data_IF_708911053918
#
_entry.id   IF_708911053918
#
_cell.length_a   1.000
_cell.length_b   1.000
_cell.length_c   1.000
_cell.angle_alpha   90.00
_cell.angle_beta   90.00
_cell.angle_gamma   90.00
#
_symmetry.space_group_name_H-M   'P 1'
#
loop_
_entity.id
_entity.type
_entity.pdbx_description
1 polymer ?
#
# COMPACT_ATOMS: atom_id res chain seq x y z
N UNK A 1 -71.36 -65.62 -44.19
CA UNK A 1 -70.37 -63.78 -43.60
C UNK A 1 -69.18 -63.88 -42.79
N UNK A 2 -68.09 -64.01 -42.99
CA UNK A 2 -67.08 -64.69 -42.07
C UNK A 2 -66.38 -63.32 -41.58
N UNK A 3 -66.27 -62.91 -40.09
CA UNK A 3 -65.65 -62.06 -39.48
C UNK A 3 -64.23 -62.71 -39.30
N UNK A 4 -63.10 -61.89 -40.11
CA UNK A 4 -61.88 -62.04 -40.07
C UNK A 4 -61.59 -61.16 -38.48
N UNK A 5 -60.89 -61.74 -37.16
CA UNK A 5 -60.57 -60.81 -36.27
C UNK A 5 -58.51 -60.87 -36.64
N UNK A 6 -58.50 -59.36 -37.08
CA UNK A 6 -57.15 -58.79 -36.86
C UNK A 6 -56.65 -58.96 -35.37
N UNK A 7 -55.78 -59.67 -35.22
CA UNK A 7 -54.72 -59.54 -33.92
C UNK A 7 -53.55 -58.56 -34.17
N UNK A 8 -53.76 -57.54 -32.89
CA UNK A 8 -52.89 -56.72 -33.08
C UNK A 8 -51.77 -57.36 -32.42
N UNK A 9 -50.26 -57.22 -32.78
CA UNK A 9 -49.00 -57.21 -31.91
C UNK A 9 -48.56 -56.06 -31.68
N UNK A 10 -48.75 -55.69 -30.20
CA UNK A 10 -48.10 -54.79 -29.49
C UNK A 10 -46.69 -55.12 -29.06
N UNK A 11 -45.31 -54.36 -29.52
CA UNK A 11 -44.87 -54.77 -29.62
C UNK A 11 -43.77 -54.11 -28.52
N UNK A 12 -43.23 -54.64 -27.46
CA UNK A 12 -42.88 -54.06 -26.23
C UNK A 12 -41.46 -53.80 -26.68
N UNK A 13 -41.00 -52.33 -26.73
CA UNK A 13 -39.65 -51.85 -26.30
C UNK A 13 -39.56 -51.67 -25.21
N UNK A 14 -38.09 -52.43 -24.72
CA UNK A 14 -37.49 -52.13 -22.91
C UNK A 14 -36.89 -50.44 -22.94
N UNK A 15 -37.76 -50.10 -22.12
CA UNK A 15 -37.32 -48.63 -22.29
C UNK A 15 -36.24 -48.74 -21.18
N UNK A 16 -34.84 -48.92 -21.68
CA UNK A 16 -33.34 -48.95 -21.09
C UNK A 16 -33.32 -47.29 -20.19
N UNK A 17 -33.76 -47.28 -18.89
CA UNK A 17 -33.59 -46.00 -17.60
C UNK A 17 -32.01 -46.13 -17.78
N UNK A 18 -31.32 -44.61 -18.60
CA UNK A 18 -30.05 -44.47 -17.90
C UNK A 18 -30.15 -43.58 -16.64
N UNK A 19 -30.02 -44.26 -15.61
CA UNK A 19 -29.67 -43.23 -14.43
C UNK A 19 -28.67 -42.85 -14.13
N UNK A 20 -28.64 -41.33 -14.58
CA UNK A 20 -27.06 -40.23 -15.04
C UNK A 20 -27.11 -40.46 -13.26
N UNK A 21 -26.14 -40.62 -12.47
CA UNK A 21 -25.47 -40.80 -10.92
C UNK A 21 -24.49 -39.03 -11.24
N UNK A 22 -25.57 -38.19 -11.24
CA UNK A 22 -24.49 -37.07 -11.09
C UNK A 22 -24.20 -37.39 -9.89
N UNK A 23 -22.40 -37.38 -9.96
CA UNK A 23 -21.45 -37.19 -9.17
C UNK A 23 -21.73 -35.29 -8.52
N UNK A 24 -22.54 -35.18 -7.27
CA UNK A 24 -22.38 -33.93 -6.61
C UNK A 24 -21.39 -34.55 -5.65
N UNK A 25 -20.43 -34.39 -5.97
CA UNK A 25 -19.19 -34.19 -5.56
C UNK A 25 -19.36 -32.85 -4.20
N UNK A 26 -19.71 -33.70 -3.28
CA UNK A 26 -19.94 -32.65 -1.71
C UNK A 26 -18.70 -32.30 -1.11
N UNK A 27 -18.30 -31.00 -1.52
CA UNK A 27 -17.09 -30.02 -1.00
C UNK A 27 -17.32 -30.29 0.55
N UNK A 28 -15.97 -30.80 0.92
CA UNK A 28 -15.79 -30.96 2.20
C UNK A 28 -14.97 -29.81 3.02
N UNK A 29 -15.19 -30.27 3.80
CA UNK A 29 -14.93 -28.70 5.04
C UNK A 29 -13.46 -28.31 4.51
N UNK A 30 -12.78 -28.75 4.38
CA UNK A 30 -11.24 -29.18 3.67
C UNK A 30 -10.83 -28.28 2.36
N UNK A 31 -12.48 -28.37 1.33
CA UNK A 31 -12.67 -27.30 0.35
C UNK A 31 -13.16 -25.92 0.44
N UNK A 32 -13.87 -25.78 1.69
CA UNK A 32 -14.12 -24.14 1.71
C UNK A 32 -12.75 -23.69 2.57
N UNK A 33 -12.06 -23.82 3.42
CA UNK A 33 -11.05 -23.61 3.46
C UNK A 33 -10.17 -22.38 2.13
N UNK A 34 -10.22 -23.24 0.99
CA UNK A 34 -9.45 -23.01 -0.05
C UNK A 34 -10.26 -21.93 -1.05
N UNK A 35 -11.21 -21.54 -0.70
CA UNK A 35 -11.82 -20.33 -1.29
C UNK A 35 -11.59 -18.74 -0.42
N UNK A 36 -10.76 -18.93 1.07
CA UNK A 36 -10.98 -17.39 1.38
C UNK A 36 -10.49 -16.54 0.29
N UNK A 37 -10.46 -15.15 0.49
CA UNK A 37 -9.78 -14.26 -0.08
C UNK A 37 -8.79 -13.83 0.53
N UNK A 38 -7.90 -14.06 -0.68
CA UNK A 38 -6.42 -13.28 -0.17
C UNK A 38 -6.24 -11.88 0.54
N UNK A 39 -5.38 -12.11 1.77
CA UNK A 39 -4.99 -10.44 2.14
C UNK A 39 -4.44 -10.00 1.18
N UNK A 40 -4.21 -8.47 0.85
CA UNK A 40 -3.96 -7.04 -0.01
C UNK A 40 -2.86 -6.44 0.61
N UNK A 41 -1.72 -6.40 0.59
CA UNK A 41 -0.74 -5.19 0.92
C UNK A 41 -0.44 -4.68 -0.43
N UNK A 42 -0.85 -3.23 -0.60
CA UNK A 42 -0.32 -2.65 -1.25
C UNK A 42 0.88 -1.40 -0.93
N UNK A 43 1.90 -1.43 -1.36
CA UNK A 43 3.04 -0.42 -1.25
C UNK A 43 2.97 0.54 -1.92
N UNK A 44 3.20 1.86 -1.85
CA UNK A 44 3.07 2.91 -2.56
C UNK A 44 4.28 3.78 -1.63
N UNK A 45 5.47 3.55 -2.63
CA UNK A 45 6.76 4.98 -2.26
C UNK A 45 6.39 6.02 -3.08
N UNK A 46 6.42 7.00 -1.97
CA UNK A 46 6.44 8.27 -2.40
C UNK A 46 7.72 9.11 -3.29
N UNK A 47 7.73 9.20 -4.58
CA UNK A 47 8.50 10.17 -5.05
C UNK A 47 9.72 8.96 -5.64
N UNK A 48 9.48 7.58 -5.21
CA UNK A 48 10.59 6.62 -5.98
C UNK A 48 10.50 6.47 -7.60
N UNK A 49 11.89 7.35 -8.49
CA UNK A 49 12.18 6.29 -9.45
C UNK A 49 12.33 5.73 -9.93
N UNK A 50 11.63 5.36 -11.67
CA UNK A 50 11.68 3.83 -12.14
C UNK A 50 13.23 3.32 -11.79
N UNK A 51 14.49 4.35 -12.05
CA UNK A 51 15.54 3.35 -12.06
C UNK A 51 16.16 3.58 -10.30
N UNK A 52 15.63 3.73 -9.35
CA UNK A 52 15.98 3.73 -8.00
C UNK A 52 16.22 2.42 -7.36
N UNK A 53 15.38 1.09 -7.89
CA UNK A 53 16.07 -0.12 -7.31
C UNK A 53 16.36 -0.87 -8.28
N UNK A 54 17.06 -1.83 -7.26
CA UNK A 54 17.77 -2.50 -8.32
C UNK A 54 17.35 -3.52 -9.29
N UNK A 55 16.48 -4.42 -9.70
CA UNK A 55 15.64 -4.88 -10.48
C UNK A 55 15.12 -3.96 -11.83
N UNK A 56 15.23 -2.64 -11.47
CA UNK A 56 14.79 -1.85 -12.59
C UNK A 56 16.25 -0.81 -13.12
N UNK A 57 17.73 -1.36 -12.27
CA UNK A 57 18.62 -0.39 -13.20
C UNK A 57 19.28 0.14 -12.48
N UNK A 58 19.53 0.02 -10.74
CA UNK A 58 19.78 1.21 -10.05
C UNK A 58 20.95 0.16 -9.49
N UNK A 59 22.34 0.68 -9.71
CA UNK A 59 23.38 -0.33 -9.66
C UNK A 59 24.34 0.37 -8.64
N UNK A 60 24.22 1.63 -7.99
CA UNK A 60 24.95 2.10 -6.93
C UNK A 60 24.54 1.70 -5.45
N UNK A 61 23.72 1.25 -5.61
CA UNK A 61 23.04 0.34 -4.10
C UNK A 61 22.28 -0.65 -4.44
N UNK A 62 21.63 -1.28 -3.33
CA UNK A 62 20.94 -3.11 -3.76
C UNK A 62 19.56 -2.67 -2.77
N UNK A 63 18.96 -3.51 -3.58
CA UNK A 63 17.36 -3.42 -2.78
C UNK A 63 16.95 -5.14 -2.94
N UNK A 64 17.73 -5.78 -2.23
CA UNK A 64 17.73 -7.47 -2.40
C UNK A 64 15.96 -7.41 -1.94
N UNK A 65 15.21 -6.93 -1.03
CA UNK A 65 14.21 -7.78 -0.64
C UNK A 65 12.95 -7.13 -2.06
N UNK A 66 13.07 -6.10 -2.44
CA UNK A 66 12.33 -5.46 -3.32
C UNK A 66 12.84 -6.19 -4.74
N UNK A 67 14.38 -6.73 -5.18
CA UNK A 67 14.36 -7.72 -5.98
C UNK A 67 13.40 -8.83 -5.69
N UNK A 68 14.07 -9.78 -4.54
CA UNK A 68 13.29 -11.08 -4.17
C UNK A 68 11.82 -10.94 -4.78
N UNK A 69 11.02 -9.89 -4.13
CA UNK A 69 10.02 -10.08 -4.75
C UNK A 69 9.66 -10.04 -6.00
N UNK A 70 9.98 -8.98 -7.24
CA UNK A 70 9.98 -8.79 -8.21
C UNK A 70 10.22 -10.29 -8.85
N UNK A 71 11.60 -11.16 -8.46
CA UNK A 71 11.81 -12.29 -9.02
C UNK A 71 10.82 -13.52 -8.73
N UNK A 72 9.90 -13.18 -7.69
CA UNK A 72 9.38 -14.24 -7.30
C UNK A 72 7.43 -13.83 -8.22
N UNK A 73 7.34 -12.65 -8.27
CA UNK A 73 6.01 -12.67 -9.12
C UNK A 73 6.10 -11.89 -10.47
N UNK A 74 5.26 -10.33 -10.67
CA UNK A 74 5.10 -10.43 -11.95
C UNK A 74 5.75 -8.36 -11.58
N UNK A 75 6.86 -8.44 -12.76
CA UNK A 75 7.08 -6.80 -12.90
C UNK A 75 6.59 -6.22 -14.17
N UNK A 76 5.68 -4.89 -13.93
CA UNK A 76 5.31 -4.30 -14.58
C UNK A 76 6.25 -3.23 -15.12
N UNK A 77 6.56 -3.24 -16.23
CA UNK A 77 7.75 -2.09 -16.96
C UNK A 77 6.88 -0.77 -17.86
N UNK A 78 6.05 -0.77 -17.70
CA UNK A 78 5.21 0.09 -18.30
C UNK A 78 3.86 0.60 -17.32
N UNK A 79 3.81 0.87 -16.05
CA UNK A 79 3.03 1.57 -15.02
C UNK A 79 3.78 2.58 -14.96
N UNK A 80 2.24 3.44 -14.90
CA UNK A 80 2.58 4.74 -14.60
C UNK A 80 1.84 4.93 -13.66
N UNK A 81 1.91 5.97 -12.69
CA UNK A 81 1.19 7.44 -11.36
C UNK A 81 0.07 7.63 -12.64
N UNK A 82 -1.18 8.27 -12.31
CA UNK A 82 -2.27 8.77 -12.61
C UNK A 82 -1.73 10.43 -12.73
N UNK A 83 -0.87 11.00 -11.90
CA UNK A 83 -0.36 12.02 -12.16
C UNK A 83 1.17 12.39 -11.28
N UNK A 84 2.02 13.09 -11.70
CA UNK A 84 3.15 13.37 -11.21
C UNK A 84 2.93 14.67 -9.88
N UNK A 85 1.78 14.77 -9.48
CA UNK A 85 1.65 15.39 -8.03
C UNK A 85 1.36 14.78 -7.24
N UNK A 86 1.07 14.52 -5.97
CA UNK A 86 0.92 13.09 -4.89
C UNK A 86 -0.50 13.33 -4.75
N UNK A 87 -1.34 13.77 -4.08
CA UNK A 87 -2.98 13.72 -3.91
C UNK A 87 -3.70 13.25 -5.34
N UNK A 88 -3.42 14.19 -6.33
CA UNK A 88 -3.88 13.81 -7.50
C UNK A 88 -3.92 11.96 -7.74
N UNK A 89 -2.34 12.00 -8.13
CA UNK A 89 -1.96 10.22 -8.34
C UNK A 89 -2.87 9.47 -7.27
N UNK A 90 -2.57 9.57 -6.02
CA UNK A 90 -3.24 9.30 -4.99
C UNK A 90 -4.76 9.07 -5.05
N UNK A 91 -5.66 10.26 -5.37
CA UNK A 91 -7.08 10.05 -5.81
C UNK A 91 -7.51 9.35 -7.21
N UNK A 92 -6.84 9.11 -8.34
CA UNK A 92 -6.75 8.72 -8.93
C UNK A 92 -6.21 6.82 -9.07
N UNK A 93 -5.65 6.50 -8.06
CA UNK A 93 -5.40 5.12 -7.15
C UNK A 93 -6.15 4.30 -7.07
N UNK A 94 -7.24 5.53 -6.12
CA UNK A 94 -7.50 4.37 -4.74
C UNK A 94 -9.28 4.83 -5.90
N UNK A 95 -9.84 5.65 -6.76
CA UNK A 95 -10.55 5.50 -7.28
C UNK A 95 -11.20 5.36 -8.76
N UNK A 96 -9.97 5.06 -9.08
CA UNK A 96 -9.64 3.95 -10.79
C UNK A 96 -9.94 5.08 -11.78
N UNK A 97 -10.25 6.63 -11.26
CA UNK A 97 -10.17 7.20 -12.26
C UNK A 97 -8.91 8.09 -13.03
N UNK A 98 -9.27 8.86 -14.21
CA UNK A 98 -7.89 9.33 -14.76
C UNK A 98 -8.21 11.11 -14.54
N UNK A 99 -6.86 11.32 -14.14
CA UNK A 99 -6.83 12.81 -13.57
C UNK A 99 -7.93 13.73 -14.01
N UNK A 100 -8.17 13.71 -15.46
CA UNK A 100 -9.42 14.13 -15.95
C UNK A 100 -10.84 14.42 -15.53
N UNK A 101 -10.98 13.09 -14.57
CA UNK A 101 -12.20 12.54 -13.96
C UNK A 101 -12.21 12.66 -12.44
N UNK A 102 -10.75 12.51 -12.04
CA UNK A 102 -11.02 12.84 -10.35
C UNK A 102 -11.64 13.85 -9.77
N UNK A 103 -11.77 13.71 -8.79
CA UNK A 103 -12.39 15.25 -7.75
C UNK A 103 -10.61 16.24 -7.42
N UNK A 104 -9.81 15.35 -7.33
CA UNK A 104 -9.03 16.44 -6.35
C UNK A 104 -7.74 15.82 -7.49
N UNK A 105 -7.09 17.28 -7.74
CA UNK A 105 -6.39 17.73 -9.40
C UNK A 105 -5.06 18.12 -8.62
N UNK A 106 -5.13 18.77 -7.83
CA UNK A 106 -3.42 18.87 -7.05
C UNK A 106 -3.35 19.14 -5.61
N UNK A 107 -2.26 19.41 -5.14
CA UNK A 107 -2.11 19.12 -3.69
C UNK A 107 -2.62 20.76 -3.48
N UNK A 108 -3.90 20.85 -2.81
CA UNK A 108 -4.65 21.79 -2.20
C UNK A 108 -4.56 21.64 -0.88
N UNK A 109 -3.41 22.77 -0.08
CA UNK A 109 -3.47 23.19 1.04
C UNK A 109 -4.65 23.87 1.82
N UNK A 110 -5.20 23.23 2.80
CA UNK A 110 -6.44 24.06 3.78
C UNK A 110 -5.61 24.29 4.81
N UNK A 111 -5.85 25.40 5.62
CA UNK A 111 -5.47 26.02 6.84
C UNK A 111 -4.96 25.40 8.22
N UNK A 112 -4.14 25.54 8.78
CA UNK A 112 -3.61 24.66 9.89
C UNK A 112 -3.22 23.53 9.64
N UNK A 113 -3.77 22.33 9.51
CA UNK A 113 -3.32 21.00 8.69
C UNK A 113 -4.38 20.25 7.83
N UNK A 114 -4.10 20.40 6.63
CA UNK A 114 -5.39 19.94 5.90
C UNK A 114 -5.10 20.27 4.38
N UNK A 115 -5.59 19.15 4.21
CA UNK A 115 -5.95 19.00 2.89
C UNK A 115 -7.26 19.19 2.05
N UNK A 116 -7.75 19.29 0.68
CA UNK A 116 -8.40 19.39 0.00
C UNK A 116 -9.45 18.19 0.19
N UNK A 117 -10.35 17.95 1.57
CA UNK A 117 -10.92 16.90 1.03
C UNK A 117 -11.54 16.15 -0.35
N UNK A 118 -11.58 14.91 -0.39
CA UNK A 118 -12.24 14.34 -1.27
C UNK A 118 -13.80 13.64 -0.71
N UNK A 119 -14.69 13.75 -1.65
CA UNK A 119 -16.10 13.57 -1.05
C UNK A 119 -15.99 12.12 -0.70
N UNK A 120 -17.39 11.77 0.30
CA UNK A 120 -17.37 10.76 1.06
C UNK A 120 -18.29 9.73 0.06
N UNK A 121 -18.92 10.56 -1.07
CA UNK A 121 -19.40 9.82 -2.40
C UNK A 121 -18.98 9.07 -3.30
N UNK A 122 -17.67 9.22 -3.32
CA UNK A 122 -16.77 8.93 -4.26
C UNK A 122 -16.43 7.53 -3.69
N UNK A 123 -17.03 6.40 -4.64
CA UNK A 123 -16.97 5.41 -4.27
C UNK A 123 -15.22 4.53 -5.03
N UNK A 124 -14.34 4.03 -3.67
CA UNK A 124 -13.13 3.95 -3.66
C UNK A 124 -12.60 2.67 -3.66
N UNK A 125 -11.47 1.98 -3.84
CA UNK A 125 -10.66 0.90 -3.42
C UNK A 125 -11.43 0.19 -1.68
N UNK A 126 -10.79 0.89 -1.03
CA UNK A 126 -11.44 1.21 0.22
C UNK A 126 -13.36 0.70 0.64
N UNK A 127 -14.00 1.31 -0.29
CA UNK A 127 -15.14 0.61 -0.11
C UNK A 127 -15.49 -0.41 -0.95
N UNK A 128 -14.88 -0.67 -1.60
CA UNK A 128 -15.36 -1.74 -2.67
C UNK A 128 -14.60 -3.35 -2.09
N UNK A 129 -13.22 -3.04 -1.02
CA UNK A 129 -12.90 -4.54 -0.24
C UNK A 129 -13.74 -4.48 0.85
N UNK A 130 -14.30 -3.22 1.34
CA UNK A 130 -15.14 -3.65 2.96
C UNK A 130 -16.27 -4.18 2.53
N UNK A 131 -16.87 -3.95 1.42
CA UNK A 131 -17.93 -4.24 0.58
C UNK A 131 -17.97 -5.28 0.75
N UNK A 132 -16.96 -6.12 0.64
CA UNK A 132 -16.38 -7.66 0.24
C UNK A 132 -15.67 -8.30 1.16
N UNK A 133 -16.06 -7.70 2.97
CA UNK A 133 -15.51 -8.58 4.10
C UNK A 133 -13.88 -7.98 4.02
N UNK A 134 -13.13 -7.17 3.92
CA UNK A 134 -12.30 -7.23 4.25
C UNK A 134 -11.75 -6.19 4.93
N UNK A 135 -11.48 -6.10 6.45
CA UNK A 135 -10.65 -4.62 7.19
C UNK A 135 -9.68 -3.95 6.18
N UNK A 136 -9.89 -2.47 6.32
CA UNK A 136 -9.02 -2.20 5.56
C UNK A 136 -8.15 -0.90 6.39
N UNK A 137 -7.05 -0.47 5.84
CA UNK A 137 -6.27 -0.06 6.70
C UNK A 137 -5.16 1.30 6.08
N UNK A 138 -4.67 1.92 6.40
CA UNK A 138 -3.73 2.62 5.33
C UNK A 138 -2.12 3.25 6.69
N UNK A 139 -1.68 2.81 6.10
CA UNK A 139 0.02 3.51 7.11
C UNK A 139 0.59 4.16 6.29
N UNK A 140 1.00 5.46 6.77
CA UNK A 140 2.05 5.96 6.18
C UNK A 140 0.89 7.54 5.68
N UNK A 141 1.51 8.20 4.25
CA UNK A 141 0.51 9.47 3.95
C UNK A 141 -0.36 8.99 3.62
N UNK A 142 -1.35 9.86 3.95
CA UNK A 142 -2.74 9.79 3.45
C UNK A 142 -3.47 11.06 2.74
N UNK A 143 -3.43 12.36 2.29
CA UNK A 143 -3.29 12.98 1.48
C UNK A 143 -4.25 13.70 0.73
N UNK A 144 -5.73 12.78 0.95
CA UNK A 144 -6.98 13.30 0.58
C UNK A 144 -7.72 13.41 1.36
N UNK A 145 -7.40 14.29 2.34
CA UNK A 145 -8.64 14.98 3.66
C UNK A 145 -8.02 15.42 4.81
N UNK A 146 -8.64 16.09 5.47
CA UNK A 146 -7.86 16.32 6.74
C UNK A 146 -8.96 15.54 8.18
N UNK A 147 -8.28 15.26 9.30
CA UNK A 147 -9.87 15.18 10.54
C UNK A 147 -10.67 15.85 10.41
N UNK A 148 -11.60 14.81 10.83
CA UNK A 148 -13.17 15.54 10.77
C UNK A 148 -13.64 16.30 9.50
N UNK A 149 -12.76 15.96 8.55
CA UNK A 149 -13.66 16.48 6.81
C UNK A 149 -14.26 15.08 6.73
N UNK A 150 -15.31 14.60 5.17
CA UNK A 150 -15.60 13.63 4.44
C UNK A 150 -14.37 13.06 3.51
N UNK A 151 -13.18 13.61 3.64
CA UNK A 151 -12.07 13.21 2.90
C UNK A 151 -10.86 12.40 3.79
N UNK A 152 -11.32 12.73 5.32
CA UNK A 152 -10.34 11.76 6.33
C UNK A 152 -10.37 9.84 5.89
N UNK A 153 -10.04 9.35 6.59
CA UNK A 153 -9.47 8.21 6.34
C UNK A 153 -10.81 7.29 6.94
N UNK A 154 -11.46 7.18 8.21
CA UNK A 154 -12.35 7.17 8.54
C UNK A 154 -13.71 6.98 7.61
N UNK A 155 -13.95 8.20 6.87
CA UNK A 155 -15.26 8.70 6.44
C UNK A 155 -14.95 7.79 4.90
N UNK A 156 -13.78 7.75 4.47
CA UNK A 156 -13.76 6.95 3.07
C UNK A 156 -13.11 5.58 3.49
N UNK A 157 -13.65 5.26 4.44
CA UNK A 157 -14.08 3.87 4.96
C UNK A 157 -12.63 2.59 4.72
N UNK A 158 -11.68 3.49 5.74
CA UNK A 158 -10.41 3.07 5.98
C UNK A 158 -10.85 2.84 7.49
N UNK A 159 -10.72 1.41 7.91
CA UNK A 159 -11.12 0.40 9.31
C UNK A 159 -9.74 1.59 10.25
N UNK A 160 -8.33 1.03 9.95
CA UNK A 160 -7.39 1.99 10.84
C UNK A 160 -6.43 2.65 10.01
N UNK A 161 -6.14 3.57 10.72
CA UNK A 161 -4.94 4.96 9.78
C UNK A 161 -3.93 5.08 11.09
N UNK A 162 -2.64 4.58 10.69
CA UNK A 162 -1.79 6.03 11.15
C UNK A 162 -0.76 6.31 10.26
N UNK A 163 -0.33 7.43 10.57
CA UNK A 163 0.54 8.24 9.72
C UNK A 163 0.13 9.74 9.32
N UNK A 164 0.06 10.27 8.43
CA UNK A 164 0.34 11.73 8.25
C UNK A 164 -1.31 12.00 7.33
N UNK A 165 -1.75 13.05 7.42
CA UNK A 165 -3.34 13.40 7.19
C UNK A 165 -3.07 14.04 6.13
N UNK A 166 -2.01 15.02 5.71
CA UNK A 166 -1.57 16.14 4.96
C UNK A 166 -0.32 16.01 4.33
N UNK A 167 -0.22 16.72 2.86
CA UNK A 167 1.02 16.54 2.35
C UNK A 167 2.22 17.45 3.14
N UNK A 168 1.90 18.40 3.75
CA UNK A 168 2.96 19.28 4.03
C UNK A 168 3.64 18.79 5.31
N UNK A 169 2.80 18.57 6.67
CA UNK A 169 3.20 17.21 7.61
C UNK A 169 4.12 16.10 7.06
N UNK A 170 4.29 15.21 5.81
CA UNK A 170 4.61 14.40 5.56
C UNK A 170 5.93 14.92 4.88
N UNK A 171 6.48 16.22 4.67
CA UNK A 171 8.02 16.35 4.35
C UNK A 171 8.79 16.48 5.54
N UNK A 172 8.51 16.52 7.15
CA UNK A 172 8.91 16.32 7.98
C UNK A 172 8.78 14.65 8.86
N UNK A 173 10.35 14.40 8.85
CA UNK A 173 10.12 12.85 9.29
C UNK A 173 10.39 12.71 10.30
N UNK A 174 10.67 13.59 11.35
CA UNK A 174 10.67 13.81 12.88
C UNK A 174 9.42 14.63 12.84
N UNK A 175 8.36 14.49 13.10
CA UNK A 175 7.05 15.60 13.33
C UNK A 175 6.68 15.65 14.60
N UNK A 176 6.11 16.46 14.94
CA UNK A 176 5.89 16.34 16.35
C UNK A 176 4.80 15.51 16.85
N UNK A 177 3.60 15.09 15.72
CA UNK A 177 2.79 14.16 15.84
C UNK A 177 2.32 13.43 14.58
N UNK A 178 1.78 12.66 14.98
CA UNK A 178 1.39 11.63 13.70
C UNK A 178 -0.55 11.49 14.10
N UNK A 179 -0.85 10.75 13.44
CA UNK A 179 -1.83 10.69 13.51
C UNK A 179 -2.59 9.09 13.91
N UNK A 180 -3.39 8.69 14.52
CA UNK A 180 -4.14 7.26 14.61
C UNK A 180 -5.41 7.64 14.39
N UNK A 181 -6.14 7.12 13.21
CA UNK A 181 -7.92 7.51 12.95
C UNK A 181 -7.75 8.51 12.90
N UNK A 182 -8.73 9.12 14.21
CA UNK A 182 -9.02 10.71 15.04
C UNK A 182 -8.15 11.53 15.79
N UNK A 183 -7.41 10.14 16.06
CA UNK A 183 -7.06 10.83 17.46
C UNK A 183 -5.17 11.21 16.90
N UNK A 184 -4.79 12.43 17.21
CA UNK A 184 -3.28 13.14 17.51
C UNK A 184 -2.34 12.19 18.51
N UNK A 185 -1.24 11.48 18.14
CA UNK A 185 -0.20 11.28 18.82
C UNK A 185 1.01 12.04 18.43
N UNK A 186 1.12 12.41 20.07
CA UNK A 186 1.98 13.07 19.99
C UNK A 186 3.68 12.34 20.08
N UNK A 187 4.42 13.07 19.52
CA UNK A 187 6.05 12.05 19.48
C UNK A 187 7.13 12.82 20.25
N UNK A 188 6.59 12.85 21.54
CA UNK A 188 7.60 13.78 22.91
C UNK A 188 9.07 13.74 22.18
N UNK A 189 9.46 12.45 21.72
CA UNK A 189 10.93 12.20 21.40
C UNK A 189 11.49 13.45 20.46
N UNK A 190 10.52 14.24 19.45
CA UNK A 190 10.85 15.07 18.71
C UNK A 190 10.19 16.63 19.43
N UNK A 191 10.39 16.93 20.25
CA UNK A 191 10.20 17.70 21.53
C UNK A 191 11.07 19.01 20.67
N UNK A 192 11.10 19.84 20.56
CA UNK A 192 12.03 21.24 20.86
C UNK A 192 12.58 21.10 19.54
N UNK A 193 12.56 20.45 18.53
CA UNK A 193 13.00 20.00 17.14
C UNK A 193 14.27 18.81 18.04
N UNK A 194 14.04 18.07 18.56
CA UNK A 194 14.85 16.68 19.17
C UNK A 194 14.08 16.16 17.80
N UNK A 195 15.16 14.80 17.37
CA UNK A 195 15.04 14.03 16.19
C UNK A 195 15.24 12.35 17.34
N UNK A 196 14.59 11.84 17.69
CA UNK A 196 14.63 10.89 18.17
C UNK A 196 13.05 10.16 17.86
N UNK A 197 12.19 10.41 17.74
CA UNK A 197 11.12 9.65 16.70
C UNK A 197 11.19 9.56 15.36
N UNK A 198 11.89 8.86 14.66
CA UNK A 198 11.79 8.65 13.20
C UNK A 198 10.54 8.27 11.88
N UNK A 199 9.54 9.03 11.81
CA UNK A 199 8.04 8.86 11.70
C UNK A 199 8.26 7.32 11.09
N UNK A 200 8.81 7.39 9.59
CA UNK A 200 9.01 5.99 8.74
C UNK A 200 9.06 4.38 9.72
N UNK A 201 9.59 4.63 11.33
CA UNK A 201 9.91 3.76 11.33
C UNK A 201 8.66 2.90 12.50
N UNK A 202 7.99 4.25 13.51
CA UNK A 202 6.54 4.31 13.88
C UNK A 202 5.39 3.72 13.15
N UNK A 203 5.24 4.09 12.09
CA UNK A 203 4.36 3.88 10.82
C UNK A 203 4.80 2.55 10.60
N UNK A 204 5.75 1.96 10.39
CA UNK A 204 6.10 0.35 9.85
C UNK A 204 5.93 -0.44 11.50
N UNK A 205 6.31 0.13 12.19
CA UNK A 205 5.79 -0.56 13.35
C UNK A 205 4.36 -1.14 13.48
N UNK A 206 3.74 0.27 13.27
CA UNK A 206 2.13 -0.08 13.39
C UNK A 206 1.67 -1.09 12.53
N UNK A 207 1.81 -1.06 11.28
CA UNK A 207 1.81 -1.51 10.04
C UNK A 207 2.09 -3.37 10.69
N UNK A 208 2.99 -3.35 10.94
CA UNK A 208 3.63 -5.14 11.25
C UNK A 208 2.42 -5.37 12.53
N UNK A 209 2.25 -4.64 13.63
CA UNK A 209 1.25 -4.91 14.49
C UNK A 209 -0.15 -4.79 14.16
N UNK A 210 -0.64 -4.13 13.12
CA UNK A 210 -1.84 -4.31 12.39
C UNK A 210 -2.11 -6.27 11.62
N UNK A 211 -0.44 -6.28 11.16
CA UNK A 211 -0.78 -7.67 10.42
C UNK A 211 -0.67 -8.78 11.59
N UNK A 212 -0.25 -8.16 12.15
CA UNK A 212 -0.06 -9.54 13.80
C UNK A 212 -1.45 -10.08 14.14
N UNK A 213 -1.92 -8.13 14.39
CA UNK A 213 -4.01 -8.99 15.16
C UNK A 213 -4.52 -9.42 14.38
N UNK A 214 -4.23 -9.24 12.94
CA UNK A 214 -5.47 -9.57 11.83
C UNK A 214 -4.82 -10.58 11.70
N UNK A 215 -3.92 -11.56 11.60
CA UNK A 215 -4.09 -12.81 10.95
C UNK A 215 -4.51 -13.54 10.95
N UNK A 216 -6.07 -13.33 11.65
CA UNK A 216 -6.96 -14.02 11.37
C UNK A 216 -8.11 -13.56 10.79
N UNK A 217 -7.89 -12.46 9.87
CA UNK A 217 -9.16 -11.57 9.62
C UNK A 217 -8.65 -11.59 7.91
N UNK A 218 -9.37 -11.68 7.24
CA UNK A 218 -8.84 -10.82 5.39
C UNK A 218 -8.91 -9.50 5.75
N UNK A 219 -7.73 -8.80 4.91
CA UNK A 219 -7.46 -7.45 5.27
C UNK A 219 -6.66 -6.98 4.01
N UNK A 220 -7.04 -5.62 3.80
CA UNK A 220 -6.21 -4.85 2.93
C UNK A 220 -5.63 -3.79 3.41
N UNK A 221 -4.23 -3.19 3.45
CA UNK A 221 -3.30 -2.78 3.88
C UNK A 221 -2.85 -1.75 2.91
N UNK A 222 -3.15 -0.80 2.53
CA UNK A 222 -1.99 0.30 2.06
C UNK A 222 -1.22 1.08 2.52
N UNK A 223 0.07 0.27 2.85
CA UNK A 223 1.50 1.05 3.31
C UNK A 223 1.64 1.81 2.07
N UNK A 224 1.55 3.40 2.39
CA UNK A 224 1.81 4.79 1.83
C UNK A 224 3.16 5.28 2.38
N UNK A 225 4.56 4.54 2.27
CA UNK A 225 5.46 5.16 2.68
C UNK A 225 6.13 6.53 1.97
N UNK A 226 6.56 7.04 2.60
CA UNK A 226 6.55 8.59 2.35
C UNK A 226 8.80 8.75 2.19
N UNK A 227 8.76 7.54 1.88
CA UNK A 227 10.43 7.20 1.26
C UNK A 227 10.04 7.08 -0.10
N UNK A 228 11.03 7.38 -0.84
CA UNK A 228 12.03 8.59 -0.44
C UNK A 228 12.03 10.11 -0.97
N UNK A 229 10.70 10.24 -0.58
CA UNK A 229 10.22 11.59 -0.64
C UNK A 229 11.22 12.84 0.05
N UNK A 230 11.25 13.57 -0.71
CA UNK A 230 12.55 15.20 -0.10
C UNK A 230 11.14 15.74 1.55
N UNK A 231 11.73 15.88 2.48
CA UNK A 231 13.14 16.31 2.90
C UNK A 231 13.75 14.87 2.72
N UNK A 232 15.28 15.01 2.45
CA UNK A 232 16.25 13.61 2.65
C UNK A 232 16.71 13.86 4.10
N UNK A 233 15.98 13.38 4.84
CA UNK A 233 16.44 13.42 6.30
C UNK A 233 16.08 12.02 6.84
N UNK A 234 17.29 11.47 7.94
CA UNK A 234 17.30 9.62 7.82
C UNK A 234 18.03 9.87 9.26
N UNK A 235 17.83 8.82 10.33
CA UNK A 235 18.77 8.85 11.24
C UNK A 235 20.42 8.56 10.54
N UNK A 236 20.88 9.23 11.70
CA UNK A 236 22.47 9.70 11.62
C UNK A 236 23.09 8.00 11.01
N UNK A 237 22.56 7.34 12.18
CA UNK A 237 23.19 5.79 12.06
C UNK A 237 23.17 5.37 10.59
N UNK A 238 22.14 5.21 9.89
CA UNK A 238 21.74 5.04 8.84
C UNK A 238 22.61 5.79 7.62
N UNK A 239 22.79 7.37 7.39
CA UNK A 239 23.34 7.88 6.81
C UNK A 239 24.57 7.58 6.72
N UNK A 240 25.44 7.09 7.70
CA UNK A 240 26.66 6.82 8.04
C UNK A 240 27.28 5.74 7.28
N UNK A 241 26.28 4.84 6.98
CA UNK A 241 26.19 3.75 6.02
C UNK A 241 26.99 3.84 4.35
N UNK A 242 26.41 5.39 4.03
CA UNK A 242 26.53 5.45 2.44
C UNK A 242 27.78 6.44 2.20
N UNK A 243 28.03 7.54 3.50
CA UNK A 243 28.54 8.64 3.51
C UNK A 243 29.98 8.04 3.52
N UNK A 244 30.65 8.63 2.31
CA UNK A 244 32.46 8.77 1.94
C UNK A 244 32.39 7.30 1.04
N UNK A 245 31.24 6.83 0.95
CA UNK A 245 31.05 5.50 -0.34
C UNK A 245 31.58 6.45 -1.55
N UNK A 246 32.54 5.59 -2.23
CA UNK A 246 33.10 6.25 -3.56
C UNK A 246 32.61 5.77 -4.91
N UNK A 247 31.08 4.97 -4.51
CA UNK A 247 29.72 5.12 -5.21
C UNK A 247 29.29 6.65 -5.69
N UNK A 248 29.04 7.88 -5.18
CA UNK A 248 28.79 8.80 -5.19
C UNK A 248 29.70 9.65 -5.09
N UNK A 249 30.65 10.12 -6.26
CA UNK A 249 31.79 10.78 -6.93
C UNK A 249 31.90 12.32 -6.35
N UNK A 250 30.40 12.87 -5.93
CA UNK A 250 30.26 13.90 -5.80
C UNK A 250 29.03 14.34 -4.87
N UNK A 251 28.92 14.10 -3.65
CA UNK A 251 27.58 14.85 -3.20
C UNK A 251 27.24 16.10 -3.28
N UNK A 252 25.99 16.63 -3.69
CA UNK A 252 25.97 18.24 -3.46
C UNK A 252 25.09 18.48 -1.95
N UNK A 253 25.32 19.30 -1.64
CA UNK A 253 24.43 19.62 -0.45
C UNK A 253 24.07 20.39 -0.89
N UNK A 254 22.57 20.79 -0.51
CA UNK A 254 21.35 21.55 -0.58
C UNK A 254 20.92 22.22 0.75
N UNK A 255 21.06 23.45 0.62
CA UNK A 255 21.09 24.53 1.68
C UNK A 255 19.37 24.60 1.49
N UNK A 256 18.61 24.14 2.74
CA UNK A 256 16.88 24.58 2.90
C UNK A 256 16.70 25.48 3.81
N UNK A 257 15.34 24.91 4.49
CA UNK A 257 14.04 25.87 4.96
C UNK A 257 14.47 24.78 6.63
N UNK A 258 14.95 25.16 7.41
CA UNK A 258 15.48 24.32 8.47
C UNK A 258 14.56 25.07 10.11
N UNK A 259 13.81 26.37 9.59
CA UNK A 259 12.94 26.97 10.44
C UNK A 259 11.41 25.96 10.89
N UNK A 260 11.68 25.53 11.88
CA UNK A 260 10.41 25.07 12.71
C UNK A 260 9.94 23.70 12.19
N UNK A 261 8.70 23.13 13.12
CA UNK A 261 7.88 22.12 12.96
C UNK A 261 7.30 22.04 11.56
N UNK A 262 7.19 22.91 10.87
CA UNK A 262 6.54 23.59 9.94
C UNK A 262 7.57 24.24 8.84
N UNK A 263 7.45 23.57 7.88
CA UNK A 263 8.31 24.38 7.05
C UNK A 263 7.21 25.19 6.14
N UNK A 264 7.53 26.43 6.49
CA UNK A 264 6.55 27.60 5.90
C UNK A 264 7.54 27.61 4.72
N UNK A 265 6.02 27.97 3.64
CA UNK A 265 6.31 27.73 1.95
C UNK A 265 6.71 26.72 1.45
N UNK A 266 6.52 25.31 1.82
CA UNK A 266 6.41 24.53 1.26
C UNK A 266 8.19 23.71 1.05
N UNK A 267 9.23 24.47 1.84
CA UNK A 267 10.49 24.17 1.52
C UNK A 267 10.84 23.00 2.51
N UNK A 268 12.42 22.33 1.91
CA UNK A 268 12.72 21.38 2.34
C UNK A 268 13.92 21.59 3.60
N UNK A 269 14.07 20.48 4.71
CA UNK A 269 15.24 21.29 4.97
C UNK A 269 16.40 20.67 4.12
N UNK A 270 17.74 21.79 5.42
CA UNK A 270 18.53 21.43 4.30
C UNK A 270 19.24 19.41 4.72
N UNK A 271 20.33 19.62 3.69
CA UNK A 271 20.99 18.27 3.25
C UNK A 271 22.56 18.25 2.92
N UNK A 272 23.85 18.17 3.57
CA UNK A 272 24.76 18.07 2.96
C UNK A 272 24.97 16.92 2.56
N UNK A 273 24.45 15.45 2.20
CA UNK A 273 24.83 14.19 1.79
C UNK A 273 23.31 13.79 0.83
N UNK A 274 23.15 14.82 0.24
CA UNK A 274 22.19 13.93 -0.45
C UNK A 274 21.89 12.99 -1.38
N UNK A 275 22.94 12.48 -1.88
CA UNK A 275 23.30 10.97 -2.65
C UNK A 275 23.15 9.95 -1.41
N UNK A 276 24.21 9.64 -0.85
CA UNK A 276 23.93 9.20 0.78
C UNK A 276 22.30 9.19 1.60
N UNK A 277 21.56 10.58 1.89
CA UNK A 277 20.40 10.34 2.27
C UNK A 277 19.48 9.67 1.43
N UNK A 278 19.48 9.95 0.04
CA UNK A 278 18.76 9.25 -0.69
C UNK A 278 18.40 7.89 -0.95
N UNK A 279 20.11 7.24 -0.90
CA UNK A 279 20.09 6.16 -0.70
C UNK A 279 19.84 5.03 0.44
N UNK A 280 19.94 5.80 1.57
CA UNK A 280 20.01 5.30 2.92
C UNK A 280 18.12 5.53 2.91
N UNK A 281 17.36 6.29 2.21
CA UNK A 281 16.05 6.09 2.57
C UNK A 281 15.61 5.19 1.76
N UNK A 282 15.86 5.03 0.24
CA UNK A 282 15.24 3.57 -0.31
C UNK A 282 15.79 2.53 0.35
N UNK A 283 17.13 2.35 0.85
CA UNK A 283 17.72 0.80 1.51
C UNK A 283 16.51 1.00 3.09
N UNK A 284 16.17 2.27 3.68
CA UNK A 284 15.17 1.64 4.45
C UNK A 284 13.90 0.82 4.31
N UNK A 285 13.44 1.64 3.07
CA UNK A 285 12.16 1.10 2.49
C UNK A 285 12.77 -0.35 1.93
N UNK A 286 13.40 -0.75 1.42
CA UNK A 286 13.81 -2.04 0.86
C UNK A 286 13.92 -3.12 2.38
N UNK A 287 14.33 -3.20 3.47
CA UNK A 287 14.31 -3.76 4.58
C UNK A 287 13.05 -3.36 5.16
N UNK A 288 11.74 -2.44 5.10
CA UNK A 288 10.60 -2.26 5.59
C UNK A 288 9.76 -3.25 4.95
N UNK A 289 10.17 -3.51 3.42
CA UNK A 289 9.50 -4.69 2.29
C UNK A 289 9.50 -5.89 2.74
N UNK A 290 11.47 -6.07 3.18
CA UNK A 290 11.83 -7.57 3.58
C UNK A 290 10.74 -8.05 4.96
N UNK A 291 10.84 -6.93 5.72
CA UNK A 291 10.35 -7.04 7.43
C UNK A 291 8.57 -7.55 7.05
N UNK A 292 7.59 -6.63 6.55
CA UNK A 292 6.30 -7.32 6.19
C UNK A 292 6.55 -8.55 5.31
N UNK A 293 7.52 -9.04 4.71
CA UNK A 293 7.04 -10.45 4.15
C UNK A 293 7.55 -11.30 5.23
N UNK A 294 8.58 -11.08 5.98
CA UNK A 294 9.23 -11.89 7.47
C UNK A 294 8.38 -12.43 7.91
N UNK A 295 7.05 -10.96 8.72
CA UNK A 295 6.48 -11.23 9.39
C UNK A 295 4.69 -11.75 8.81
N UNK A 296 4.78 -12.10 7.53
CA UNK A 296 3.40 -12.78 6.71
C UNK A 296 3.91 -13.92 6.84
N UNK A 297 5.48 -14.85 6.44
CA UNK A 297 5.73 -16.11 6.70
C UNK A 297 5.73 -16.31 8.26
N UNK A 298 6.29 -16.11 8.81
CA UNK A 298 6.34 -16.11 10.40
C UNK A 298 4.97 -16.49 10.89
N UNK A 299 4.13 -15.81 10.48
CA UNK A 299 2.84 -16.00 11.06
C UNK A 299 1.75 -17.64 10.09
N UNK A 300 2.12 -17.55 8.96
CA UNK A 300 1.90 -18.65 7.97
C UNK A 300 0.74 -17.55 7.42
N UNK A 301 0.83 -16.86 6.92
CA UNK A 301 -0.33 -16.43 5.97
C UNK A 301 0.12 -16.04 4.78
N UNK A 302 1.19 -15.94 4.69
CA UNK A 302 1.95 -15.42 3.44
C UNK A 302 1.58 -15.95 2.12
N UNK A 303 1.82 -17.26 1.71
CA UNK A 303 0.91 -17.73 0.88
C UNK A 303 -1.04 -17.22 0.38
N UNK A 304 -1.43 -16.66 1.35
CA UNK A 304 -2.31 -16.22 1.41
C UNK A 304 -2.92 -14.28 1.39
N UNK A 305 -1.58 -14.39 0.98
CA UNK A 305 -1.34 -13.10 1.27
C UNK A 305 -0.55 -12.41 -0.65
N UNK A 306 0.27 -13.25 -0.66
CA UNK A 306 0.86 -13.58 -2.13
C UNK A 306 0.74 -14.30 -2.70
N UNK A 307 -0.83 -15.08 -3.47
CA UNK A 307 -1.16 -16.18 -4.50
C UNK A 307 -0.05 -15.84 -5.74
N UNK A 308 0.82 -17.20 -5.68
CA UNK A 308 1.20 -17.77 -7.29
C UNK A 308 0.33 -17.48 -7.64
N UNK A 309 0.69 -17.17 -9.32
CA UNK A 309 1.98 -16.08 -9.98
C UNK A 309 1.70 -14.96 -9.71
N UNK A 310 1.03 -14.20 -8.17
CA UNK A 310 0.97 -12.59 -8.46
C UNK A 310 1.44 -12.11 -7.51
N UNK A 311 2.52 -11.74 -6.43
CA UNK A 311 3.02 -10.91 -5.49
C UNK A 311 3.00 -9.76 -6.50
N UNK A 312 1.79 -8.63 -6.05
CA UNK A 312 1.95 -7.60 -6.55
C UNK A 312 2.51 -6.43 -5.09
N UNK A 313 3.65 -5.78 -5.86
CA UNK A 313 3.86 -4.98 -5.02
C UNK A 313 4.48 -3.74 -6.02
N UNK A 314 3.22 -2.88 -6.30
CA UNK A 314 3.24 -1.32 -6.89
C UNK A 314 4.51 -0.50 -5.93
N UNK A 315 5.64 -0.46 -6.68
CA UNK A 315 6.37 1.13 -6.00
C UNK A 315 6.05 2.08 -7.41
N UNK A 316 5.78 3.13 -6.85
CA UNK A 316 5.86 4.66 -7.44
C UNK A 316 6.36 5.53 -6.90
#
# INVERSE_FOLDING_TARGET
>A
MKKTRKQLFVNYLPIVSLSLTSCVSMMTDSDIDEYRNPNIIFILADDLGYADISCMGQTKFSTPNIDRLASQGMMFSQHYSGSSVSAPSRSCLITGQHTGHTMIRGNKELPVEGQHPMSSDIYTIFKMLKDNGYKTSVFGKWGLGAPGTEGSPENQNVDEFYGYNCQRLAHNYYPYHLWHNDRKILLEGNKEKSENDYAPYLIHDNAIDFIKENRDTTFFMWYTSVLPHAELKVPESELKLFVGDTLFEKERAFAGCDDGVYYKNGGYGSQEYTHAAFATMVSILDRQVGELCSVLDSLGIADNTWKKPAKLVYLF
#
